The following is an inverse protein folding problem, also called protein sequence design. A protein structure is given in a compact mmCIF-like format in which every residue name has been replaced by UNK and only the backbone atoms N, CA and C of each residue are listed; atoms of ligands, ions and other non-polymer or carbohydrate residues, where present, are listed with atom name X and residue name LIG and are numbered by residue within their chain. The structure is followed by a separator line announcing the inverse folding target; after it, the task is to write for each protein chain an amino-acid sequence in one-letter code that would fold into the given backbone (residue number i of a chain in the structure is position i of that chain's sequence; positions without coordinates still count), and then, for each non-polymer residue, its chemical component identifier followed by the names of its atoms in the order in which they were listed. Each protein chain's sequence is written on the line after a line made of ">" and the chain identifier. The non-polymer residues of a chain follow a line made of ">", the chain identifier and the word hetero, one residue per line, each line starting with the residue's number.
data_IF_404086994296
#
_entry.id   IF_404086994296
#
_cell.length_a   1.000
_cell.length_b   1.000
_cell.length_c   1.000
_cell.angle_alpha   90.00
_cell.angle_beta   90.00
_cell.angle_gamma   90.00
#
_symmetry.space_group_name_H-M   'P 1'
#
loop_
_entity.id
_entity.type
_entity.pdbx_description
1 polymer ?
#
# COMPACT_ATOMS: atom_id res chain seq x y z
N UNK A 1 6.89 -10.45 17.04
CA UNK A 1 6.23 -11.08 16.15
C UNK A 1 5.48 -10.40 15.12
N UNK A 2 5.18 -10.34 13.48
CA UNK A 2 4.59 -9.55 12.94
C UNK A 2 2.71 -9.86 13.16
N UNK A 3 2.37 -9.03 12.88
CA UNK A 3 0.62 -9.06 12.88
C UNK A 3 0.33 -9.78 11.36
N UNK A 4 -0.43 -10.65 11.38
CA UNK A 4 -1.28 -11.51 10.29
C UNK A 4 -2.31 -11.35 10.47
N UNK A 5 -3.06 -10.27 9.14
CA UNK A 5 -4.59 -9.87 8.49
C UNK A 5 -5.25 -11.81 7.94
N UNK A 6 -3.92 -12.28 7.41
CA UNK A 6 -4.72 -13.28 6.58
C UNK A 6 -3.82 -14.40 7.11
N UNK A 7 -4.76 -15.57 7.59
CA UNK A 7 -3.96 -16.90 7.59
C UNK A 7 -4.46 -17.69 6.59
N UNK A 8 -3.72 -18.00 5.71
CA UNK A 8 -4.00 -18.83 4.29
C UNK A 8 -3.23 -20.00 4.82
N UNK A 9 -4.01 -21.45 4.47
CA UNK A 9 -3.01 -22.76 4.09
C UNK A 9 -3.80 -23.06 2.76
N UNK A 10 -3.72 -23.61 1.75
CA UNK A 10 -4.17 -24.56 1.16
C UNK A 10 -5.58 -25.40 1.83
N UNK A 11 -6.47 -24.75 1.34
CA UNK A 11 -8.12 -25.07 1.47
C UNK A 11 -8.37 -24.55 2.95
N UNK A 12 -7.73 -23.91 3.55
CA UNK A 12 -8.49 -22.61 4.76
C UNK A 12 -8.04 -21.31 4.65
N UNK A 13 -8.63 -20.19 4.86
CA UNK A 13 -8.55 -18.91 4.64
C UNK A 13 -9.07 -18.46 6.20
N UNK A 14 -8.33 -17.55 6.71
CA UNK A 14 -8.78 -17.24 8.26
C UNK A 14 -8.36 -15.83 8.02
N UNK A 15 -9.55 -14.46 8.03
CA UNK A 15 -9.24 -13.14 7.86
C UNK A 15 -9.15 -12.63 9.43
N UNK A 16 -8.33 -11.59 9.94
CA UNK A 16 -8.79 -10.75 11.15
C UNK A 16 -9.70 -9.57 10.79
N UNK A 17 -10.98 -9.66 11.95
CA UNK A 17 -12.46 -9.11 11.98
C UNK A 17 -11.65 -7.65 12.10
N UNK A 18 -11.34 -6.84 11.29
CA UNK A 18 -11.11 -5.39 11.18
C UNK A 18 -12.15 -4.70 12.04
N UNK A 19 -13.52 -4.72 12.10
CA UNK A 19 -14.64 -4.13 12.73
C UNK A 19 -14.12 -4.84 14.46
N UNK A 20 -14.05 -5.33 14.95
CA UNK A 20 -13.79 -5.70 16.02
C UNK A 20 -12.33 -4.85 16.75
N UNK A 21 -11.39 -4.40 15.93
CA UNK A 21 -9.91 -3.33 16.36
C UNK A 21 -10.18 -2.43 16.43
N UNK A 22 -10.25 -1.40 17.27
CA UNK A 22 -8.34 -2.44 18.37
C UNK A 22 -8.75 -3.26 19.80
N UNK A 23 -10.48 -3.36 20.02
CA UNK A 23 -11.01 -3.88 21.55
C UNK A 23 -10.42 -5.25 21.50
N UNK A 24 -10.50 -5.91 20.23
CA UNK A 24 -10.69 -7.62 19.65
C UNK A 24 -10.02 -8.12 18.51
N UNK A 25 -9.35 -8.87 18.91
CA UNK A 25 -8.70 -9.94 17.62
C UNK A 25 -9.24 -11.21 17.36
N UNK A 26 -10.38 -10.97 16.32
CA UNK A 26 -10.92 -12.19 16.56
C UNK A 26 -10.50 -12.77 14.70
N UNK A 27 -10.44 -14.18 14.74
CA UNK A 27 -10.02 -14.33 13.50
C UNK A 27 -11.20 -15.04 12.89
N UNK A 28 -11.99 -14.86 11.46
CA UNK A 28 -13.17 -15.52 11.03
C UNK A 28 -13.32 -16.16 9.80
N UNK A 29 -12.89 -17.27 10.13
CA UNK A 29 -12.90 -18.02 8.78
C UNK A 29 -13.75 -17.89 6.92
N UNK A 30 -13.09 -18.27 5.90
CA UNK A 30 -13.95 -17.64 5.01
C UNK A 30 -13.61 -19.38 4.36
N UNK A 31 -15.07 -19.86 4.15
CA UNK A 31 -15.31 -21.05 3.61
C UNK A 31 -15.33 -20.97 2.01
N UNK A 32 -15.56 -19.54 1.32
CA UNK A 32 -15.78 -19.57 -0.25
C UNK A 32 -16.41 -17.94 -0.55
N UNK A 33 -16.36 -18.11 -1.46
CA UNK A 33 -16.37 -16.73 -2.53
C UNK A 33 -17.39 -15.81 -1.90
N UNK A 34 -18.37 -16.60 -1.44
CA UNK A 34 -19.61 -15.38 -0.53
C UNK A 34 -19.30 -15.32 0.53
N UNK A 35 -18.26 -15.64 1.49
CA UNK A 35 -17.99 -15.65 3.07
C UNK A 35 -16.97 -14.34 2.31
N UNK A 36 -16.14 -14.48 1.35
CA UNK A 36 -15.24 -13.52 0.83
C UNK A 36 -15.54 -11.99 0.78
N UNK A 37 -17.02 -12.34 -0.29
CA UNK A 37 -17.78 -11.26 -0.66
C UNK A 37 -18.13 -10.16 0.27
N UNK A 38 -18.71 -11.09 1.40
CA UNK A 38 -19.58 -10.76 2.62
C UNK A 38 -18.18 -9.84 3.68
N UNK A 39 -17.41 -10.62 3.77
CA UNK A 39 -15.96 -9.82 4.39
C UNK A 39 -15.58 -8.50 3.41
N UNK A 40 -15.54 -7.83 2.25
CA UNK A 40 -15.09 -6.88 2.03
C UNK A 40 -15.71 -6.34 1.70
N UNK A 41 -17.36 -6.52 1.19
CA UNK A 41 -18.09 -5.75 1.65
C UNK A 41 -18.41 -4.70 3.15
N UNK A 42 -18.65 -5.94 3.79
CA UNK A 42 -18.66 -5.28 5.06
C UNK A 42 -17.27 -4.65 6.06
N UNK A 43 -16.87 -4.52 5.44
CA UNK A 43 -15.70 -3.60 5.18
C UNK A 43 -14.53 -4.45 6.62
N UNK A 44 -14.81 -5.93 6.79
CA UNK A 44 -13.89 -6.44 8.06
C UNK A 44 -12.88 -6.85 7.29
N UNK A 45 -12.09 -6.75 6.11
CA UNK A 45 -10.85 -6.57 5.20
C UNK A 45 -10.88 -5.34 4.73
N UNK A 46 -9.61 -4.58 4.69
CA UNK A 46 -9.25 -3.36 4.25
C UNK A 46 -8.06 -3.20 3.51
N UNK A 47 -7.27 -2.36 2.56
CA UNK A 47 -6.64 -2.38 1.81
C UNK A 47 -6.83 -3.06 0.34
N UNK A 48 -6.63 -1.92 -0.65
CA UNK A 48 -6.63 -2.84 -2.03
C UNK A 48 -6.04 -3.73 -2.17
N UNK A 49 -4.61 -4.23 -1.48
CA UNK A 49 -4.19 -5.57 -2.07
C UNK A 49 -4.99 -6.60 -0.85
N UNK A 50 -4.96 -6.38 0.34
CA UNK A 50 -5.29 -7.33 0.93
C UNK A 50 -7.30 -8.06 0.52
N UNK A 51 -7.54 -6.83 -0.01
CA UNK A 51 -9.05 -7.09 -0.71
C UNK A 51 -9.06 -8.20 -1.65
N UNK A 52 -7.80 -8.26 -2.50
CA UNK A 52 -7.85 -8.61 -4.09
C UNK A 52 -7.44 -10.10 -3.46
N UNK A 53 -6.77 -10.14 -2.53
CA UNK A 53 -6.29 -11.38 -2.23
C UNK A 53 -7.15 -12.33 -1.32
N UNK A 54 -8.34 -11.71 -0.83
CA UNK A 54 -9.07 -12.36 0.22
C UNK A 54 -10.16 -12.77 -0.81
N UNK A 55 -10.42 -12.30 -1.90
CA UNK A 55 -11.16 -12.72 -3.06
C UNK A 55 -10.85 -13.81 -3.90
N UNK A 56 -9.53 -13.70 -4.29
CA UNK A 56 -8.76 -14.54 -4.34
C UNK A 56 -8.66 -15.94 -4.30
N UNK A 57 -7.85 -15.71 -2.57
CA UNK A 57 -8.04 -16.71 -2.05
C UNK A 57 -9.40 -17.55 -1.48
N UNK A 58 -10.55 -16.47 -1.40
CA UNK A 58 -11.55 -17.51 -1.14
C UNK A 58 -11.91 -18.07 -2.38
N UNK A 59 -11.89 -17.73 -3.35
CA UNK A 59 -12.32 -18.62 -4.51
C UNK A 59 -11.35 -20.10 -4.54
N UNK A 60 -10.29 -19.64 -4.50
CA UNK A 60 -9.04 -21.09 -4.29
C UNK A 60 -9.63 -21.75 -3.37
N UNK A 61 -10.18 -21.60 -2.34
CA UNK A 61 -10.87 -22.39 -0.62
C UNK A 61 -12.30 -23.41 -1.12
N UNK A 62 -12.86 -22.51 -2.12
CA UNK A 62 -13.92 -22.75 -2.37
C UNK A 62 -13.53 -24.07 -3.67
N UNK A 63 -12.86 -23.78 -4.64
CA UNK A 63 -12.12 -24.51 -5.59
C UNK A 63 -11.29 -26.06 -4.81
N UNK A 64 -10.77 -25.74 -4.35
CA UNK A 64 -9.74 -26.93 -3.36
C UNK A 64 -10.79 -28.48 -2.86
N UNK A 65 -11.67 -27.96 -2.98
CA UNK A 65 -13.03 -29.10 -2.21
C UNK A 65 -13.18 -30.07 -3.75
N UNK A 66 -12.90 -29.53 -4.94
CA UNK A 66 -12.50 -30.51 -6.18
C UNK A 66 -13.92 -30.67 -6.93
N UNK A 67 -15.34 -30.28 -6.10
CA UNK A 67 -16.75 -30.41 -6.59
C UNK A 67 -17.32 -28.55 -7.17
N UNK A 68 -16.42 -27.56 -6.76
CA UNK A 68 -17.22 -26.29 -7.29
C UNK A 68 -16.57 -26.09 -8.92
N UNK A 69 -17.84 -25.62 -9.46
CA UNK A 69 -17.41 -25.58 -10.78
C UNK A 69 -17.92 -26.79 -11.66
N UNK A 70 -18.85 -27.81 -11.25
CA UNK A 70 -19.05 -28.97 -11.84
C UNK A 70 -17.89 -29.87 -12.38
N UNK A 71 -17.37 -30.91 -13.54
CA UNK A 71 -16.65 -31.99 -13.37
C UNK A 71 -15.74 -32.07 -14.80
N UNK A 72 -16.42 -31.07 -15.49
CA UNK A 72 -15.28 -30.94 -17.17
C UNK A 72 -14.77 -29.44 -16.90
N UNK A 73 -13.35 -29.05 -17.93
CA UNK A 73 -12.59 -28.07 -17.52
C UNK A 73 -13.73 -26.68 -18.00
N UNK A 74 -14.89 -26.56 -19.16
CA UNK A 74 -15.31 -25.15 -19.33
C UNK A 74 -16.01 -25.00 -18.47
N UNK A 75 -17.02 -25.90 -18.07
CA UNK A 75 -17.73 -25.77 -16.45
C UNK A 75 -17.51 -24.79 -15.28
N UNK A 76 -15.92 -25.56 -15.21
CA UNK A 76 -14.96 -24.82 -14.22
C UNK A 76 -14.45 -23.72 -14.84
N UNK A 77 -14.35 -23.50 -15.44
CA UNK A 77 -14.07 -22.16 -16.08
C UNK A 77 -14.93 -20.78 -16.11
N UNK A 78 -15.97 -21.50 -16.65
CA UNK A 78 -17.20 -20.79 -16.76
C UNK A 78 -17.79 -20.36 -15.10
N UNK A 79 -17.89 -20.75 -13.92
CA UNK A 79 -17.90 -20.95 -12.54
C UNK A 79 -16.60 -19.73 -11.77
N UNK A 80 -15.59 -19.86 -12.50
CA UNK A 80 -14.74 -19.16 -12.02
C UNK A 80 -14.83 -17.41 -12.39
N UNK A 81 -14.94 -17.67 -13.58
CA UNK A 81 -15.26 -16.53 -14.37
C UNK A 81 -16.36 -15.56 -13.81
N UNK A 82 -17.39 -16.06 -13.50
CA UNK A 82 -18.55 -15.56 -13.08
C UNK A 82 -18.08 -15.18 -11.67
N UNK A 83 -17.33 -16.04 -10.71
CA UNK A 83 -16.62 -15.34 -9.14
C UNK A 83 -15.92 -14.79 -9.06
N UNK A 84 -15.28 -14.19 -10.19
CA UNK A 84 -14.17 -13.28 -10.05
C UNK A 84 -14.87 -11.85 -10.85
N UNK A 85 -16.10 -12.33 -11.56
CA UNK A 85 -16.71 -11.46 -11.80
C UNK A 85 -17.37 -10.07 -10.29
N UNK A 86 -18.04 -11.38 -9.79
CA UNK A 86 -18.65 -11.27 -8.74
C UNK A 86 -18.15 -10.41 -7.60
N UNK A 87 -16.80 -10.94 -7.68
CA UNK A 87 -15.89 -10.04 -6.81
C UNK A 87 -14.97 -8.73 -7.14
N UNK A 88 -14.75 -8.75 -7.97
CA UNK A 88 -14.22 -7.40 -8.53
C UNK A 88 -15.39 -6.49 -8.24
N UNK A 89 -16.86 -6.38 -8.74
CA UNK A 89 -17.68 -5.77 -8.34
C UNK A 89 -18.44 -5.36 -7.18
N UNK A 90 -17.74 -6.33 -5.58
CA UNK A 90 -18.14 -6.44 -4.32
C UNK A 90 -17.69 -4.99 -4.14
N UNK A 91 -16.44 -4.36 -4.65
CA UNK A 91 -16.09 -2.81 -3.85
C UNK A 91 -15.30 -2.13 -5.36
N UNK A 92 -16.17 -1.83 -6.51
CA UNK A 92 -16.03 -1.17 -8.00
C UNK A 92 -13.87 -0.44 -7.34
N UNK A 93 -14.15 0.67 -6.57
CA UNK A 93 -12.69 1.72 -6.53
C UNK A 93 -11.59 1.08 -6.11
N UNK A 94 -11.72 -0.49 -5.96
CA UNK A 94 -10.45 -1.24 -5.65
C UNK A 94 -10.11 -1.93 -6.17
N UNK A 95 -9.45 -1.82 -7.63
CA UNK A 95 -8.56 -1.46 -8.97
C UNK A 95 -7.70 -3.12 -9.04
N UNK A 96 -7.48 -3.41 -7.57
CA UNK A 96 -6.36 -4.35 -7.51
C UNK A 96 -7.11 -5.70 -7.76
N UNK A 97 -8.57 -5.45 -7.12
CA UNK A 97 -9.40 -6.66 -7.04
C UNK A 97 -9.48 -6.92 -9.19
N UNK A 98 -10.24 -6.57 -9.64
CA UNK A 98 -10.13 -6.19 -11.11
C UNK A 98 -8.90 -6.42 -11.66
N UNK A 99 -7.64 -6.18 -11.47
CA UNK A 99 -6.63 -6.87 -11.92
C UNK A 99 -6.56 -8.21 -11.95
N UNK A 100 -6.54 -8.17 -10.77
CA UNK A 100 -6.66 -9.80 -9.92
C UNK A 100 -7.18 -10.65 -10.93
N UNK A 101 -8.61 -10.27 -11.08
CA UNK A 101 -9.60 -11.06 -11.76
C UNK A 101 -9.49 -10.76 -13.42
N UNK A 102 -8.49 -10.27 -13.76
CA UNK A 102 -8.70 -10.34 -15.24
C UNK A 102 -7.22 -11.21 -15.28
N UNK A 103 -6.08 -11.19 -14.42
CA UNK A 103 -4.93 -12.20 -14.46
C UNK A 103 -5.35 -13.56 -14.62
N UNK A 104 -6.49 -13.52 -13.37
CA UNK A 104 -6.76 -15.01 -13.01
C UNK A 104 -7.86 -15.68 -14.35
N UNK A 105 -8.60 -14.95 -14.50
CA UNK A 105 -9.54 -15.40 -16.01
C UNK A 105 -8.72 -15.66 -17.20
N UNK A 106 -7.59 -14.38 -17.63
CA UNK A 106 -7.13 -14.71 -18.24
C UNK A 106 -6.22 -16.15 -18.80
N UNK A 107 -5.64 -16.70 -17.45
CA UNK A 107 -4.87 -18.11 -16.80
C UNK A 107 -6.24 -18.93 -17.28
N UNK A 108 -6.89 -18.84 -16.53
CA UNK A 108 -8.29 -19.86 -16.85
C UNK A 108 -8.81 -20.13 -17.96
N UNK A 109 -8.92 -19.36 -18.84
CA UNK A 109 -9.33 -19.61 -20.36
C UNK A 109 -8.58 -20.03 -20.78
N UNK A 110 -6.79 -19.52 -20.90
CA UNK A 110 -5.75 -20.19 -21.76
C UNK A 110 -5.94 -22.06 -21.39
N UNK A 111 -5.78 -22.33 -19.70
CA UNK A 111 -5.83 -23.42 -19.41
C UNK A 111 -6.97 -24.63 -19.91
N UNK A 112 -8.35 -23.68 -20.21
CA UNK A 112 -9.15 -24.91 -20.51
C UNK A 112 -9.79 -24.75 -21.70
N UNK A 113 -8.52 -24.06 -22.74
CA UNK A 113 -8.48 -24.67 -23.96
C UNK A 113 -7.10 -25.15 -24.35
N UNK A 114 -6.28 -25.60 -23.18
CA UNK A 114 -5.52 -26.80 -23.71
C UNK A 114 -5.78 -28.24 -24.03
N UNK A 115 -5.11 -28.75 -25.12
CA UNK A 115 -5.54 -30.27 -25.18
C UNK A 115 -5.22 -30.92 -23.60
N UNK A 116 -6.14 -31.73 -23.82
CA UNK A 116 -6.17 -32.41 -22.47
C UNK A 116 -6.66 -31.61 -21.29
N UNK A 117 -7.10 -30.78 -21.04
CA UNK A 117 -7.70 -29.92 -19.99
C UNK A 117 -8.47 -30.35 -19.21
N UNK A 118 -8.11 -30.51 -17.90
CA UNK A 118 -9.55 -31.07 -16.98
C UNK A 118 -9.89 -30.05 -16.16
N UNK A 119 -11.17 -30.82 -15.32
CA UNK A 119 -11.80 -29.92 -14.03
C UNK A 119 -10.74 -29.70 -13.21
N UNK A 120 -9.91 -30.51 -13.31
CA UNK A 120 -8.90 -30.39 -11.52
C UNK A 120 -7.39 -29.10 -12.46
N UNK A 121 -7.56 -29.43 -13.66
CA UNK A 121 -6.22 -28.35 -13.79
C UNK A 121 -6.44 -27.10 -13.92
N UNK A 122 -7.79 -26.81 -14.13
CA UNK A 122 -8.19 -25.24 -13.89
C UNK A 122 -8.42 -24.92 -12.81
N UNK A 123 -9.09 -25.76 -11.59
CA UNK A 123 -8.81 -25.74 -10.52
C UNK A 123 -7.34 -25.79 -9.96
N UNK A 124 -6.47 -26.10 -9.89
CA UNK A 124 -4.92 -26.10 -9.51
C UNK A 124 -4.43 -24.38 -10.01
N UNK A 125 -4.48 -24.10 -11.03
CA UNK A 125 -4.34 -22.96 -11.96
C UNK A 125 -4.48 -21.66 -10.93
N UNK A 126 -5.86 -21.86 -11.05
CA UNK A 126 -6.19 -20.86 -10.22
C UNK A 126 -5.53 -20.76 -8.48
N UNK A 127 -5.57 -22.03 -8.32
CA UNK A 127 -5.62 -22.05 -6.22
C UNK A 127 -4.02 -21.56 -6.06
N UNK A 128 -2.80 -22.17 -7.58
CA UNK A 128 -1.87 -21.95 -7.63
C UNK A 128 -1.28 -20.52 -7.86
N UNK A 129 -2.21 -19.75 -9.01
CA UNK A 129 -1.89 -18.30 -9.17
C UNK A 129 -2.33 -17.63 -7.68
N UNK A 130 -3.49 -18.06 -6.77
CA UNK A 130 -3.98 -17.16 -5.76
C UNK A 130 -3.09 -16.94 -4.30
N UNK A 131 -2.48 -18.17 -4.71
CA UNK A 131 -0.63 -18.78 -3.68
C UNK A 131 0.28 -17.43 -3.85
N UNK A 132 0.55 -17.60 -5.14
CA UNK A 132 1.84 -16.85 -6.12
C UNK A 132 1.09 -15.56 -5.36
N UNK A 133 0.09 -14.77 -5.82
CA UNK A 133 0.01 -13.55 -5.63
C UNK A 133 -0.04 -12.93 -4.07
N UNK A 134 -0.45 -14.17 -2.98
CA UNK A 134 -0.04 -13.88 -1.19
C UNK A 134 1.21 -13.98 -1.19
N UNK A 135 2.19 -14.63 -1.91
CA UNK A 135 3.37 -15.12 -1.46
C UNK A 135 4.13 -13.52 -2.48
N UNK A 136 4.01 -13.03 -3.36
CA UNK A 136 4.45 -12.28 -4.18
C UNK A 136 3.89 -10.81 -3.36
N UNK A 137 3.23 -10.63 -2.79
CA UNK A 137 2.49 -9.22 -1.95
C UNK A 137 3.60 -9.41 -0.35
N UNK A 138 3.61 -10.29 0.17
CA UNK A 138 4.49 -10.33 1.18
C UNK A 138 6.19 -10.34 0.87
N UNK A 139 6.71 -10.82 -0.07
CA UNK A 139 7.61 -10.84 -0.58
C UNK A 139 7.80 -8.81 -1.31
N UNK A 140 7.11 -8.11 -1.63
CA UNK A 140 7.25 -6.79 -2.31
C UNK A 140 6.92 -6.14 -0.80
N UNK A 141 5.97 -6.57 -0.07
CA UNK A 141 6.32 -5.50 1.21
C UNK A 141 7.70 -5.50 2.22
N UNK A 142 7.85 -6.85 2.14
CA UNK A 142 9.26 -6.77 2.85
C UNK A 142 10.09 -6.00 2.59
N UNK A 143 10.16 -6.20 0.93
CA UNK A 143 11.28 -5.38 0.18
C UNK A 143 11.42 -4.07 -0.14
N UNK A 144 9.84 -3.47 0.08
CA UNK A 144 9.61 -2.40 0.60
C UNK A 144 10.09 -1.59 1.55
N UNK A 145 9.71 -2.27 2.23
CA UNK A 145 10.73 -1.49 3.88
C UNK A 145 11.76 -1.84 4.25
N UNK A 146 12.77 -2.61 3.67
CA UNK A 146 13.90 -2.97 3.68
C UNK A 146 14.79 -1.27 2.84
N UNK A 147 14.20 -1.46 1.59
CA UNK A 147 14.87 -0.44 0.45
C UNK A 147 14.39 0.84 1.29
N UNK A 148 13.51 0.86 1.85
CA UNK A 148 12.54 2.34 1.99
C UNK A 148 13.10 2.66 3.36
N UNK A 149 13.91 1.92 4.33
CA UNK A 149 14.59 1.96 5.35
C UNK A 149 15.82 2.53 5.20
N UNK A 150 16.57 1.42 4.12
CA UNK A 150 17.72 1.94 3.73
C UNK A 150 17.88 3.35 2.92
N UNK A 151 17.07 3.78 2.29
CA UNK A 151 16.55 5.16 1.66
C UNK A 151 17.00 5.97 2.96
N UNK A 152 15.98 5.99 3.64
CA UNK A 152 15.36 7.05 4.55
C UNK A 152 16.88 6.89 5.71
N UNK A 153 17.75 5.96 5.81
CA UNK A 153 18.95 5.75 6.83
C UNK A 153 19.93 6.55 6.13
N UNK A 154 20.19 6.42 4.70
CA UNK A 154 21.20 7.43 4.19
C UNK A 154 20.85 8.61 4.05
N UNK A 155 19.81 8.90 4.07
CA UNK A 155 19.27 10.79 3.35
C UNK A 155 19.13 11.34 4.68
N UNK A 156 18.52 10.93 5.73
CA UNK A 156 18.54 11.29 6.66
C UNK A 156 19.16 11.50 8.45
N UNK A 157 19.57 9.97 8.49
CA UNK A 157 20.28 9.83 9.84
C UNK A 157 21.62 8.64 9.21
N UNK A 158 22.67 8.85 8.71
CA UNK A 158 23.24 7.65 8.04
C UNK A 158 24.10 6.50 9.15
N UNK A 159 23.97 7.35 10.71
CA UNK A 159 25.00 6.47 11.76
C UNK A 159 24.09 6.85 13.10
N UNK A 160 22.87 7.46 13.32
CA UNK A 160 21.86 7.37 14.35
C UNK A 160 20.35 6.59 14.29
N UNK A 161 19.49 7.16 14.89
CA UNK A 161 17.89 6.64 14.35
C UNK A 161 17.28 7.80 14.09
N UNK A 162 16.18 7.64 13.86
CA UNK A 162 14.93 8.39 12.97
C UNK A 162 13.79 8.48 13.47
N UNK A 163 13.17 9.50 13.96
CA UNK A 163 11.58 9.75 14.52
C UNK A 163 10.89 10.16 13.23
N UNK A 164 10.13 9.07 13.19
CA UNK A 164 8.92 8.92 11.62
C UNK A 164 7.74 9.38 12.25
N UNK A 165 7.31 9.99 11.61
CA UNK A 165 6.09 9.99 11.07
C UNK A 165 5.23 9.69 10.26
N UNK A 166 3.68 8.96 10.12
CA UNK A 166 3.01 8.36 9.09
C UNK A 166 1.80 8.45 9.17
N UNK A 167 0.79 8.38 8.50
CA UNK A 167 -0.74 8.17 8.17
C UNK A 167 -1.45 7.12 7.62
N UNK A 168 -2.95 7.38 7.64
CA UNK A 168 -3.93 6.14 7.60
C UNK A 168 -2.59 4.48 8.37
N UNK A 169 -3.66 3.79 7.26
CA UNK A 169 -2.94 2.24 8.19
C UNK A 169 -2.54 1.74 6.74
N UNK A 170 -1.29 1.56 6.94
CA UNK A 170 -0.60 0.68 5.60
C UNK A 170 0.41 -0.23 5.99
N UNK A 171 -0.78 -1.30 7.01
CA UNK A 171 0.76 -2.41 7.85
C UNK A 171 -0.01 -3.79 7.25
N UNK A 172 0.10 -4.73 7.93
CA UNK A 172 -0.16 -5.94 7.70
C UNK A 172 -1.51 -5.97 7.52
N UNK A 173 -2.29 -5.27 8.40
CA UNK A 173 -3.90 -4.76 8.57
C UNK A 173 -4.50 -3.97 7.06
N UNK A 174 -3.43 -3.75 5.93
CA UNK A 174 -3.73 -3.02 4.69
C UNK A 174 -3.20 -4.39 3.56
N UNK A 175 -2.46 -5.39 3.49
CA UNK A 175 -1.59 -5.32 2.68
C UNK A 175 -1.77 -7.28 3.27
N UNK A 176 -0.97 -8.17 2.72
CA UNK A 176 -1.19 -9.77 2.29
C UNK A 176 -0.31 -9.75 3.88
N UNK A 177 0.14 -8.84 4.44
CA UNK A 177 1.01 -9.18 6.04
C UNK A 177 2.92 -7.82 5.77
N UNK A 178 3.27 -7.39 6.75
CA UNK A 178 4.29 -6.88 6.45
C UNK A 178 4.24 -5.36 6.63
N UNK A 179 3.19 -4.84 5.68
CA UNK A 179 2.85 -3.67 4.85
C UNK A 179 3.86 -2.69 3.75
N UNK A 180 3.45 -1.23 3.93
CA UNK A 180 4.67 -0.70 2.64
C UNK A 180 4.86 0.47 3.42
N UNK A 181 4.38 1.44 4.11
CA UNK A 181 4.74 2.73 4.93
C UNK A 181 5.12 2.05 6.49
N UNK A 182 4.48 1.21 6.77
CA UNK A 182 4.55 0.43 8.41
C UNK A 182 5.89 -0.65 8.12
N UNK A 183 6.07 -0.98 6.81
CA UNK A 183 6.60 -2.26 6.75
C UNK A 183 8.37 -1.35 6.48
N UNK A 184 8.40 -0.39 6.31
CA UNK A 184 9.21 0.85 6.15
C UNK A 184 9.45 1.07 7.57
N UNK A 185 8.78 1.25 8.73
CA UNK A 185 9.15 1.59 9.94
C UNK A 185 9.66 0.10 10.73
N UNK A 186 8.81 -1.42 10.19
CA UNK A 186 9.27 -2.38 10.77
C UNK A 186 10.77 -2.61 10.66
N UNK A 187 11.02 -2.64 9.38
CA UNK A 187 12.50 -2.86 8.98
C UNK A 187 13.33 -1.41 10.07
N UNK A 188 12.90 -0.05 9.65
CA UNK A 188 13.57 0.55 10.66
C UNK A 188 13.66 0.39 12.16
N UNK A 189 12.79 -0.22 12.43
CA UNK A 189 12.50 -0.78 14.24
C UNK A 189 13.26 -1.87 14.28
N UNK A 190 13.56 -3.12 13.47
CA UNK A 190 14.31 -4.17 13.26
C UNK A 190 16.06 -4.42 12.90
N UNK A 191 16.00 -3.21 12.30
CA UNK A 191 17.52 -2.35 12.31
C UNK A 191 18.36 -2.03 14.02
N UNK A 192 17.28 -1.16 14.76
CA UNK A 192 17.54 -0.50 16.06
C UNK A 192 17.74 0.77 15.58
N UNK A 193 17.33 1.27 14.14
CA UNK A 193 17.40 2.61 13.95
C UNK A 193 16.07 3.35 14.33
N UNK A 194 15.08 3.06 14.56
CA UNK A 194 14.00 3.65 14.67
C UNK A 194 14.22 4.37 16.44
N UNK A 195 14.05 5.57 16.52
CA UNK A 195 13.68 6.20 17.83
C UNK A 195 12.00 6.18 18.02
N UNK A 196 11.81 6.65 17.69
CA UNK A 196 9.93 7.26 17.65
C UNK A 196 9.25 6.69 16.38
N UNK A 197 7.98 6.24 16.51
CA UNK A 197 6.69 6.45 15.33
C UNK A 197 5.75 7.51 16.16
N UNK A 198 5.08 8.51 15.33
CA UNK A 198 4.25 9.31 15.61
C UNK A 198 3.09 8.72 14.42
N UNK A 199 1.63 8.42 15.19
CA UNK A 199 0.89 8.09 14.13
C UNK A 199 -0.27 8.71 13.85
N UNK A 200 -0.32 9.93 12.90
CA UNK A 200 -2.17 10.37 13.01
C UNK A 200 -3.28 9.24 13.08
N UNK A 201 -4.12 10.20 13.61
CA UNK A 201 -5.65 9.31 14.21
C UNK A 201 -6.07 9.34 12.76
N UNK A 202 -5.91 9.80 11.49
CA UNK A 202 -6.37 9.85 10.43
C UNK A 202 -7.90 9.78 9.93
N UNK A 203 -8.94 10.76 11.03
CA UNK A 203 -10.71 11.44 10.57
C UNK A 203 -10.53 11.06 8.67
N UNK A 204 -12.16 11.14 8.72
CA UNK A 204 -12.79 10.76 9.39
C UNK A 204 -13.01 8.68 10.31
N UNK A 205 -12.72 8.14 9.43
CA UNK A 205 -12.60 6.79 9.76
C UNK A 205 -11.50 5.97 10.61
N UNK A 206 -10.81 6.96 11.29
CA UNK A 206 -9.63 6.67 12.26
C UNK A 206 -8.71 5.46 12.26
N UNK A 207 -8.26 5.33 10.92
CA UNK A 207 -7.72 3.96 10.30
C UNK A 207 -6.02 3.59 11.47
N UNK A 208 -5.36 5.14 11.83
CA UNK A 208 -4.49 5.71 12.31
C UNK A 208 -4.56 5.00 13.88
N UNK A 209 -5.54 5.91 14.04
CA UNK A 209 -5.88 5.75 15.44
C UNK A 209 -6.20 4.18 16.03
N UNK A 210 -7.15 3.30 14.79
CA UNK A 210 -7.55 1.99 15.05
C UNK A 210 -6.95 1.06 14.94
N UNK A 211 -5.90 1.26 13.83
CA UNK A 211 -5.40 -0.03 13.01
C UNK A 211 -3.90 0.31 13.06
N UNK A 212 -3.63 1.25 12.97
CA UNK A 212 -1.97 1.57 13.00
C UNK A 212 -1.59 1.80 14.28
N UNK A 213 -2.10 2.25 15.32
CA UNK A 213 -1.68 2.04 16.83
C UNK A 213 -1.73 0.83 17.52
N UNK A 214 -3.13 -0.06 16.78
CA UNK A 214 -2.64 -1.46 16.98
C UNK A 214 -1.73 -2.33 17.04
N UNK A 215 -1.05 -1.77 15.77
CA UNK A 215 -0.14 -2.83 14.81
C UNK A 215 1.13 -2.35 15.65
N UNK A 216 1.01 -0.78 15.85
CA UNK A 216 2.72 -0.49 16.43
C UNK A 216 2.61 -1.27 18.42
N UNK A 217 1.39 -0.87 18.70
CA UNK A 217 1.65 -1.38 19.69
C UNK A 217 1.32 -3.60 19.96
N UNK A 218 0.96 -4.11 19.27
CA UNK A 218 1.24 -5.23 19.02
C UNK A 218 2.85 -5.81 18.91
N UNK A 219 3.37 -5.19 18.24
CA UNK A 219 4.73 -5.36 17.82
C UNK A 219 5.67 -5.01 18.68
N UNK A 220 5.23 -4.16 19.62
CA UNK A 220 6.21 -3.57 20.69
C UNK A 220 6.96 -2.24 20.03
N UNK A 221 6.31 -1.80 19.05
CA UNK A 221 7.28 -0.63 18.31
C UNK A 221 7.38 0.83 19.33
N UNK A 222 7.93 1.72 19.84
CA UNK A 222 8.05 2.70 20.26
C UNK A 222 7.00 3.84 19.78
N UNK A 223 5.34 3.81 19.86
CA UNK A 223 5.07 4.97 19.41
C UNK A 223 3.96 5.82 19.78
N UNK A 224 3.54 7.09 19.47
CA UNK A 224 2.53 8.21 20.39
C UNK A 224 1.34 8.46 18.83
N UNK A 225 0.32 8.06 19.44
CA UNK A 225 -0.61 8.79 18.66
C UNK A 225 -1.15 10.20 19.07
N UNK A 226 -1.32 10.76 17.53
CA UNK A 226 -1.87 12.34 17.68
C UNK A 226 -2.57 12.44 16.66
N UNK A 227 -3.38 13.84 17.00
CA UNK A 227 -4.70 14.45 16.67
C UNK A 227 -4.15 14.30 14.82
N UNK A 228 -4.65 14.83 13.47
CA UNK A 228 -4.56 15.22 12.35
C UNK A 228 -4.04 16.64 12.12
N UNK A 229 -4.69 17.26 13.46
CA UNK A 229 -4.22 18.92 13.34
C UNK A 229 -3.10 19.40 14.31
N UNK A 230 -2.82 18.00 14.66
CA UNK A 230 -1.62 18.27 15.77
C UNK A 230 -0.15 17.67 14.90
N UNK A 231 -0.34 17.54 13.67
CA UNK A 231 0.47 17.04 12.68
C UNK A 231 1.82 18.09 12.31
N UNK A 232 1.91 19.50 12.37
CA UNK A 232 2.80 20.58 11.87
C UNK A 232 3.11 20.93 13.60
N UNK A 233 2.71 20.76 14.88
CA UNK A 233 3.47 21.27 15.88
C UNK A 233 4.46 19.75 16.53
N UNK A 234 3.91 18.68 15.86
CA UNK A 234 4.74 17.57 15.92
C UNK A 234 6.09 17.93 15.57
N UNK A 235 5.66 18.40 13.70
CA UNK A 235 7.18 18.66 12.83
C UNK A 235 7.63 19.42 13.63
N UNK A 236 7.65 20.34 14.55
CA UNK A 236 8.24 21.77 15.30
C UNK A 236 9.02 21.17 16.39
N UNK A 237 8.24 20.45 17.03
CA UNK A 237 8.52 19.82 18.77
C UNK A 237 9.17 18.68 18.99
N UNK A 238 8.87 17.90 17.68
CA UNK A 238 9.21 16.17 18.32
C UNK A 238 10.45 15.49 17.60
N UNK A 239 11.11 16.70 16.90
CA UNK A 239 12.37 16.29 16.23
C UNK A 239 11.80 14.93 14.99
N UNK A 240 10.61 14.87 14.88
CA UNK A 240 10.27 14.20 13.62
C UNK A 240 11.31 14.51 12.04
N UNK A 241 12.07 13.23 11.90
CA UNK A 241 13.36 13.19 10.78
C UNK A 241 12.88 13.09 9.61
N UNK A 242 11.50 11.96 9.48
CA UNK A 242 11.40 11.46 8.35
C UNK A 242 9.23 11.10 8.31
N UNK A 243 8.90 11.78 7.27
CA UNK A 243 7.58 11.13 7.16
C UNK A 243 7.66 10.51 6.26
N UNK A 244 6.79 9.08 6.14
CA UNK A 244 6.74 8.01 5.26
C UNK A 244 5.12 7.59 5.66
N UNK A 245 4.64 7.75 4.18
CA UNK A 245 3.05 7.35 3.75
C UNK A 245 2.69 6.01 2.93
N UNK A 246 1.55 5.41 2.67
CA UNK A 246 1.72 4.28 1.43
C UNK A 246 0.65 5.29 0.32
N UNK A 247 0.32 4.62 -0.79
CA UNK A 247 -0.38 5.05 -1.45
C UNK A 247 -1.96 4.40 -2.18
N UNK A 248 -2.67 4.66 -2.60
CA UNK A 248 -3.57 4.05 -3.08
C UNK A 248 -3.65 3.89 -4.62
N UNK A 249 -3.00 5.04 -5.03
CA UNK A 249 -2.57 5.15 -6.41
C UNK A 249 -1.23 6.17 -7.07
N UNK A 250 -0.86 5.96 -7.62
CA UNK A 250 0.39 6.73 -7.83
C UNK A 250 0.28 6.53 -9.84
N UNK A 251 0.50 8.05 -10.08
CA UNK A 251 0.36 7.95 -11.77
C UNK A 251 1.58 8.51 -11.88
N UNK A 252 1.94 8.36 -13.85
CA UNK A 252 2.96 8.37 -14.25
C UNK A 252 3.82 9.49 -14.17
N UNK A 253 3.51 10.68 -13.83
CA UNK A 253 4.39 12.02 -12.95
C UNK A 253 4.73 11.73 -11.57
N UNK A 254 4.30 10.80 -10.89
CA UNK A 254 4.16 10.67 -9.43
C UNK A 254 3.79 11.26 -8.59
N UNK A 255 2.37 11.66 -9.34
CA UNK A 255 1.04 12.34 -8.13
C UNK A 255 0.68 11.20 -7.50
N UNK A 256 0.45 11.45 -6.24
CA UNK A 256 -0.31 10.27 -5.15
C UNK A 256 -1.60 10.78 -5.01
N UNK A 257 -2.36 9.96 -4.91
CA UNK A 257 -3.75 9.94 -4.40
C UNK A 257 -3.89 8.75 -3.36
N UNK A 258 -3.69 9.26 -2.09
CA UNK A 258 -3.66 8.49 -0.84
C UNK A 258 -4.73 9.36 0.20
N UNK A 259 -5.09 8.75 1.30
CA UNK A 259 -5.78 8.94 2.44
C UNK A 259 -6.03 10.44 2.69
N UNK A 260 -6.58 10.92 2.84
CA UNK A 260 -7.07 12.54 2.94
C UNK A 260 -6.46 13.23 4.13
N UNK A 261 -5.46 14.32 4.07
CA UNK A 261 -4.71 14.34 4.76
C UNK A 261 -3.11 14.17 4.73
N UNK A 262 -2.86 13.63 3.77
CA UNK A 262 -1.44 13.08 3.43
C UNK A 262 -1.09 14.01 2.41
N UNK A 263 -1.98 14.62 1.75
CA UNK A 263 -1.17 16.22 0.63
C UNK A 263 -1.16 17.74 1.93
N UNK A 264 -1.95 17.82 3.09
CA UNK A 264 -1.80 18.48 4.32
C UNK A 264 -0.34 18.37 4.58
N UNK A 265 -0.15 17.02 5.03
CA UNK A 265 1.21 16.70 5.81
C UNK A 265 2.57 16.70 4.47
N UNK A 266 2.22 16.72 3.47
CA UNK A 266 3.20 16.96 2.93
C UNK A 266 3.60 18.09 3.06
N UNK A 267 2.98 19.35 2.97
CA UNK A 267 2.72 20.95 2.80
C UNK A 267 3.83 20.98 4.15
N UNK A 268 3.00 20.75 5.24
CA UNK A 268 3.79 20.40 6.50
C UNK A 268 5.02 20.01 6.57
N UNK A 269 5.54 19.00 5.88
CA UNK A 269 6.70 18.66 5.90
C UNK A 269 7.57 19.40 4.81
N UNK A 270 7.32 19.38 3.87
CA UNK A 270 7.90 20.76 3.29
C UNK A 270 8.06 22.24 3.82
N UNK A 271 7.03 22.65 4.91
CA UNK A 271 7.73 23.74 5.83
C UNK A 271 8.45 23.82 6.81
N UNK A 272 8.46 22.45 7.21
CA UNK A 272 9.68 22.00 8.72
C UNK A 272 10.69 21.43 7.67
N UNK A 273 10.69 21.09 6.08
CA UNK A 273 12.64 20.88 5.75
C UNK A 273 12.09 19.56 5.76
N UNK A 274 11.45 18.56 6.59
CA UNK A 274 11.10 16.98 6.65
C UNK A 274 10.95 16.69 5.37
N UNK A 275 11.91 15.04 5.06
CA UNK A 275 11.92 14.38 3.38
C UNK A 275 10.68 14.00 3.97
N UNK A 276 9.54 13.48 2.84
CA UNK A 276 8.61 13.31 2.45
C UNK A 276 8.64 11.65 1.57
N UNK A 277 8.28 10.84 2.20
CA UNK A 277 7.97 9.35 1.29
C UNK A 277 6.87 8.55 0.96
N UNK A 278 7.05 8.11 -0.24
CA UNK A 278 5.57 7.81 -0.67
C UNK A 278 6.08 5.76 -0.76
N UNK A 279 5.66 5.03 -0.11
CA UNK A 279 5.95 3.57 0.30
C UNK A 279 4.26 2.68 -0.58
N UNK A 280 4.83 2.27 -1.48
CA UNK A 280 3.86 1.71 -2.60
C UNK A 280 4.03 0.45 -3.34
N UNK A 281 3.41 -0.32 -3.86
CA UNK A 281 3.98 -1.43 -4.76
C UNK A 281 3.86 -1.16 -6.30
N UNK A 282 4.25 -1.51 -7.19
CA UNK A 282 4.51 -1.05 -8.83
C UNK A 282 2.91 -1.71 -9.15
N UNK A 283 2.05 -2.15 -8.55
CA UNK A 283 0.81 -2.86 -8.62
C UNK A 283 0.05 -1.59 -7.97
N UNK A 284 0.33 -0.49 -7.55
CA UNK A 284 -0.28 0.77 -6.99
C UNK A 284 -0.11 2.21 -8.05
N UNK A 285 0.58 1.62 -8.79
CA UNK A 285 1.36 2.47 -9.54
C UNK A 285 0.63 2.33 -11.36
N UNK A 286 -0.37 3.49 -11.42
CA UNK A 286 -1.32 3.53 -12.62
C UNK A 286 -0.71 4.40 -13.85
N UNK A 287 0.13 3.76 -14.95
CA UNK A 287 0.94 4.96 -15.63
C UNK A 287 -0.06 5.33 -17.08
N UNK A 288 -1.34 4.16 -16.53
CA UNK A 288 -1.58 4.75 -18.27
C UNK A 288 -2.83 6.25 -17.90
N UNK A 289 -2.54 7.27 -16.30
CA UNK A 289 -2.97 8.28 -16.02
C UNK A 289 -1.22 9.51 -16.27
N UNK A 290 -1.67 10.23 -16.75
CA UNK A 290 -0.47 11.35 -16.96
C UNK A 290 -0.23 12.19 -15.50
N UNK A 291 -1.76 12.41 -15.30
CA UNK A 291 -1.19 13.22 -14.09
C UNK A 291 -2.19 13.08 -13.00
N UNK A 292 -2.24 14.07 -11.90
CA UNK A 292 -3.91 13.78 -10.80
C UNK A 292 -4.78 13.99 -10.68
N UNK A 293 -4.79 14.98 -11.29
CA UNK A 293 -5.89 15.39 -12.34
C UNK A 293 -6.86 14.46 -12.67
N UNK A 294 -6.38 13.48 -13.31
CA UNK A 294 -7.13 12.10 -14.11
C UNK A 294 -7.92 11.04 -12.63
N UNK A 295 -7.35 11.41 -11.82
CA UNK A 295 -7.77 10.68 -11.06
C UNK A 295 -9.11 10.90 -9.87
N UNK A 296 -10.36 10.03 -10.46
CA UNK A 296 -11.26 10.17 -10.27
C UNK A 296 -11.56 10.19 -8.45
N UNK A 297 -11.56 11.29 -7.65
CA UNK A 297 -11.69 10.67 -6.39
C UNK A 297 -12.66 10.55 -5.73
N UNK A 298 -13.02 9.58 -4.50
CA UNK A 298 -14.15 9.26 -4.14
C UNK A 298 -14.61 9.57 -3.34
N UNK A 299 -15.58 10.11 -3.23
CA UNK A 299 -16.75 10.87 -2.10
C UNK A 299 -17.45 10.00 -1.20
N UNK A 300 -17.35 9.86 -0.18
CA UNK A 300 -18.08 9.23 0.55
C UNK A 300 -19.39 9.89 1.43
N UNK A 301 -20.56 8.97 1.81
CA UNK A 301 -21.55 9.57 2.65
C UNK A 301 -20.81 10.65 3.86
N UNK A 302 -21.49 11.92 3.75
CA UNK A 302 -21.16 12.31 4.93
C UNK A 302 -21.42 12.26 6.32
N UNK A 303 -22.47 11.28 6.25
CA UNK A 303 -21.73 10.76 7.85
C UNK A 303 -21.37 9.80 8.86
N UNK A 304 -20.24 9.40 8.00
CA UNK A 304 -19.36 8.90 8.22
C UNK A 304 -18.02 10.01 8.92
N UNK A 305 -18.26 11.90 8.64
CA UNK A 305 -17.41 12.76 9.20
C UNK A 305 -18.74 13.16 10.37
N UNK A 306 -19.94 13.03 10.36
CA UNK A 306 -20.78 13.83 11.51
C UNK A 306 -21.18 12.74 12.80
N UNK A 307 -20.87 11.54 12.29
CA UNK A 307 -21.29 10.20 13.08
C UNK A 307 -19.85 9.92 13.57
N UNK A 308 -19.57 9.20 14.47
CA UNK A 308 -18.91 7.62 15.09
C UNK A 308 -19.44 6.56 15.81
N UNK A 309 -19.66 5.55 15.65
CA UNK A 309 -20.34 4.54 16.35
C UNK A 309 -21.66 5.06 16.13
N UNK A 310 -22.37 5.40 15.39
CA UNK A 310 -23.50 5.26 15.33
C UNK A 310 -23.98 6.27 15.92
N UNK A 311 -23.29 7.46 16.57
CA UNK A 311 -23.30 8.57 17.75
C UNK A 311 -23.12 10.00 16.85
N UNK A 312 -24.06 10.62 16.33
CA UNK A 312 -23.91 12.12 15.47
C UNK A 312 -22.82 12.91 16.67
N UNK A 313 -21.93 13.40 16.31
CA UNK A 313 -20.94 13.84 16.79
C UNK A 313 -21.70 15.79 16.19
N UNK A 314 -21.73 16.01 14.99
CA UNK A 314 -21.95 16.93 14.50
C UNK A 314 -23.31 17.97 14.69
N UNK A 315 -23.31 19.26 14.91
CA UNK A 315 -24.85 19.44 15.15
C UNK A 315 -25.73 19.33 14.15
N UNK A 316 -26.99 19.35 14.80
CA UNK A 316 -27.97 18.65 13.51
C UNK A 316 -28.15 20.24 12.57
N UNK A 317 -28.38 19.98 11.03
CA UNK A 317 -28.83 20.97 9.73
C UNK A 317 -27.56 21.29 9.75
N UNK A 318 -26.41 20.98 10.26
CA UNK A 318 -24.69 21.42 9.14
C UNK A 318 -24.68 20.73 8.11
N UNK A 319 -24.91 21.30 7.04
CA UNK A 319 -23.88 20.66 5.69
C UNK A 319 -23.15 20.75 6.22
N UNK A 320 -22.68 19.20 5.14
CA UNK A 320 -21.41 18.42 5.27
C UNK A 320 -20.55 17.45 3.80
N UNK A 321 -19.92 18.62 3.36
CA UNK A 321 -19.75 17.75 2.10
C UNK A 321 -18.86 16.59 2.29
N UNK A 322 -19.32 15.78 0.73
CA UNK A 322 -19.25 14.73 1.05
C UNK A 322 -17.78 14.30 0.93
N UNK A 323 -17.58 13.27 2.03
CA UNK A 323 -15.67 13.15 2.11
C UNK A 323 -15.13 12.91 1.03
N UNK A 324 -14.10 13.36 0.95
CA UNK A 324 -13.01 13.10 0.24
C UNK A 324 -11.67 11.68 0.82
N UNK A 325 -12.34 11.10 -0.28
CA UNK A 325 -11.71 9.97 0.87
C UNK A 325 -10.41 9.15 0.07
N UNK A 326 -9.79 10.48 -0.64
CA UNK A 326 -8.55 10.54 -1.11
C UNK A 326 -7.89 12.29 -1.40
N UNK A 327 -6.85 12.76 -1.14
CA UNK A 327 -6.39 13.78 -1.39
C UNK A 327 -5.37 13.47 -2.72
N UNK A 328 -5.18 14.40 -3.44
CA UNK A 328 -4.08 14.66 -4.69
C UNK A 328 -2.71 14.95 -4.07
N UNK A 329 -1.64 14.63 -3.60
CA UNK A 329 -0.36 14.94 -3.66
C UNK A 329 -0.04 15.42 -4.78
N UNK A 330 -0.19 16.69 -5.11
CA UNK A 330 0.34 17.24 -6.36
C UNK A 330 2.03 17.36 -6.45
N UNK A 331 2.89 16.80 -6.99
CA UNK A 331 4.31 16.72 -6.88
C UNK A 331 4.87 18.13 -7.56
N UNK A 332 5.11 18.71 -7.11
CA UNK A 332 6.30 19.96 -7.95
C UNK A 332 7.41 19.32 -7.21
N UNK A 333 7.99 18.97 -9.06
CA UNK A 333 9.33 17.82 -9.22
C UNK A 333 9.66 16.77 -8.68
N UNK A 334 8.68 15.46 -8.99
CA UNK A 334 9.17 14.08 -8.44
C UNK A 334 10.45 13.79 -9.19
N UNK A 335 11.59 13.20 -7.99
CA UNK A 335 12.57 12.85 -8.03
C UNK A 335 12.78 11.18 -8.12
N UNK A 336 12.13 10.13 -8.63
CA UNK A 336 12.11 8.40 -7.82
C UNK A 336 13.78 8.33 -8.04
N UNK A 337 13.86 6.82 -7.53
CA UNK A 337 15.06 6.85 -7.81
C UNK A 337 14.93 5.12 -8.02
N UNK A 338 16.26 4.54 -8.88
CA UNK A 338 16.84 3.73 -9.47
C UNK A 338 17.14 3.26 -10.60
N UNK A 339 18.24 3.63 -10.25
CA UNK A 339 19.58 2.48 -11.51
C UNK A 339 20.90 2.18 -11.23
N UNK A 340 21.93 1.04 -11.54
CA UNK A 340 22.30 0.06 -10.85
C UNK A 340 23.62 0.45 -10.21
N UNK A 341 24.27 1.59 -10.59
CA UNK A 341 25.82 1.98 -10.23
C UNK A 341 26.17 2.47 -9.44
N UNK A 342 25.21 3.67 -8.84
CA UNK A 342 25.44 4.53 -8.12
C UNK A 342 24.38 5.15 -7.03
N UNK A 343 24.39 5.17 -6.02
CA UNK A 343 22.93 4.93 -4.86
C UNK A 343 22.96 6.57 -4.53
N UNK A 344 22.71 7.70 -5.48
CA UNK A 344 21.59 8.94 -5.08
C UNK A 344 21.95 9.67 -6.30
N UNK A 345 20.51 9.57 -7.39
CA UNK A 345 19.56 10.41 -7.79
C UNK A 345 18.80 9.89 -8.74
N UNK A 346 18.19 10.96 -9.56
CA UNK A 346 16.91 11.00 -9.71
C UNK A 346 16.64 10.48 -11.28
N UNK A 347 15.27 9.91 -11.70
CA UNK A 347 14.56 9.32 -12.60
C UNK A 347 13.03 8.86 -12.58
N UNK A 348 11.76 9.44 -13.43
CA UNK A 348 10.30 9.52 -13.20
C UNK A 348 10.10 8.18 -13.47
N UNK A 349 8.37 8.20 -12.87
CA UNK A 349 7.98 6.89 -12.31
C UNK A 349 8.01 5.64 -13.70
N UNK A 350 7.67 6.47 -14.85
CA UNK A 350 7.79 5.84 -16.02
C UNK A 350 8.50 5.01 -16.79
N UNK A 351 10.71 5.27 -15.64
CA UNK A 351 11.45 4.50 -15.94
C UNK A 351 11.65 3.32 -15.10
N UNK A 352 10.66 3.54 -14.06
CA UNK A 352 10.71 2.42 -12.86
C UNK A 352 10.49 1.05 -13.46
N UNK A 353 9.27 1.05 -13.96
CA UNK A 353 8.25 -0.28 -14.78
C UNK A 353 9.12 -0.43 -16.10
N UNK A 354 9.53 0.15 -16.87
CA UNK A 354 10.60 -0.22 -17.89
C UNK A 354 11.93 -0.80 -17.40
N UNK A 355 12.56 -0.95 -16.25
CA UNK A 355 13.64 -1.29 -16.43
C UNK A 355 13.28 -2.39 -15.74
N UNK A 356 12.26 -2.56 -14.76
CA UNK A 356 12.07 -4.05 -14.14
C UNK A 356 11.71 -4.67 -15.39
N UNK A 357 11.11 -4.58 -16.61
CA UNK A 357 10.65 -5.46 -17.72
C UNK A 357 11.97 -6.05 -17.95
N UNK A 358 13.38 -5.75 -18.52
CA UNK A 358 14.25 -5.58 -19.24
C UNK A 358 15.61 -6.60 -19.02
N UNK A 359 15.70 -7.22 -17.53
CA UNK A 359 16.85 -7.44 -16.62
C UNK A 359 17.23 -8.93 -16.72
N UNK A 360 17.91 -8.64 -17.81
CA UNK A 360 18.53 -10.37 -17.92
C UNK A 360 20.11 -9.48 -18.12
N UNK A 361 20.81 -9.51 -17.21
CA UNK A 361 21.91 -9.07 -16.83
C UNK A 361 23.20 -9.57 -17.18
N UNK A 362 24.45 -9.18 -18.13
CA UNK A 362 25.54 -9.56 -18.54
C UNK A 362 26.56 -9.34 -17.47
N UNK A 363 27.33 -10.22 -16.47
CA UNK A 363 28.01 -9.34 -15.61
C UNK A 363 29.34 -9.30 -16.35
N UNK A 364 30.06 -8.34 -16.96
CA UNK A 364 31.32 -7.81 -16.92
C UNK A 364 31.55 -6.06 -17.44
N UNK A 365 31.39 -5.49 -16.52
CA UNK A 365 31.97 -3.94 -17.14
C UNK A 365 32.71 -3.58 -15.67
N UNK A 366 33.95 -3.36 -15.66
CA UNK A 366 34.49 -2.54 -14.18
C UNK A 366 34.79 -0.75 -14.79
N UNK A 367 34.90 0.30 -14.26
CA UNK A 367 34.82 1.23 -14.32
C UNK A 367 36.16 1.94 -13.42
N UNK A 368 36.72 2.70 -14.20
CA UNK A 368 37.83 3.49 -13.70
C UNK A 368 37.35 5.06 -13.12
N UNK A 369 38.13 5.67 -12.48
CA UNK A 369 37.88 7.09 -12.17
C UNK A 369 39.03 8.29 -12.56
N UNK A 370 38.09 9.54 -12.82
CA UNK A 370 38.77 10.63 -12.86
C UNK A 370 38.05 11.95 -12.03
N UNK A 371 38.79 13.26 -11.79
CA UNK A 371 38.21 13.62 -10.22
C UNK A 371 37.74 15.47 -11.49
N UNK A 372 36.69 15.88 -10.33
CA UNK A 372 36.40 17.16 -10.20
C UNK A 372 37.08 18.51 -9.93
N UNK A 373 36.47 19.55 -10.31
CA UNK A 373 37.30 20.86 -9.62
C UNK A 373 35.97 22.03 -9.40
N UNK A 374 36.20 22.58 -8.09
CA UNK A 374 35.87 23.42 -7.20
C UNK A 374 35.70 24.84 -8.30
N UNK A 375 34.84 25.93 -7.54
CA UNK A 375 34.43 27.00 -7.29
C UNK A 375 33.53 27.94 -6.83
N UNK A 376 33.84 28.87 -5.81
CA UNK A 376 32.64 28.99 -4.90
C UNK A 376 32.43 30.68 -5.13
N UNK A 377 31.46 31.47 -4.73
CA UNK A 377 30.84 32.65 -4.25
C UNK A 377 30.03 33.24 -3.69
N UNK A 378 30.20 34.28 -2.76
CA UNK A 378 28.93 35.17 -1.55
C UNK A 378 28.01 35.38 -2.49
N UNK A 379 26.77 35.46 -1.51
CA UNK A 379 25.28 36.22 -1.74
C UNK A 379 24.68 36.52 -0.62
N UNK A 380 23.70 37.36 -0.60
CA UNK A 380 23.14 37.56 0.83
C UNK A 380 21.73 36.71 0.44
N UNK A 381 21.32 36.66 2.30
CA UNK A 381 19.82 35.24 2.21
C UNK A 381 18.95 35.34 1.27
N UNK A 382 19.23 35.49 0.18
CA UNK A 382 18.14 34.42 -0.72
C UNK A 382 17.80 33.32 -0.38
N UNK A 383 16.17 33.02 0.47
CA UNK A 383 15.78 31.97 0.79
C UNK A 383 16.15 30.37 -0.30
N UNK A 384 16.86 29.83 -0.64
CA UNK A 384 17.05 28.79 -0.74
C UNK A 384 16.13 28.23 -1.36
N UNK A 385 15.63 28.49 -3.03
CA UNK A 385 14.89 27.30 -3.50
C UNK A 385 14.93 26.21 -3.71
N UNK A 386 15.86 25.54 -2.53
CA UNK A 386 16.23 24.14 -2.87
C UNK A 386 15.53 23.60 -2.58
N UNK A 387 14.37 22.76 -3.91
CA UNK A 387 13.35 21.97 -4.30
C UNK A 387 13.82 20.71 -2.87
N UNK A 388 12.43 20.84 -2.57
CA UNK A 388 11.85 19.41 -1.46
C UNK A 388 11.90 18.31 -2.46
N UNK A 389 12.61 17.19 -2.32
CA UNK A 389 12.27 16.14 -3.39
C UNK A 389 11.51 15.35 -2.66
N UNK A 390 9.82 15.10 -3.07
CA UNK A 390 9.13 14.14 -2.44
C UNK A 390 10.14 12.62 -3.46
N UNK A 391 10.12 11.76 -2.24
CA UNK A 391 11.16 9.97 -2.77
C UNK A 391 10.13 9.20 -2.77
N UNK A 392 9.59 8.95 -4.01
CA UNK A 392 8.75 7.62 -4.32
C UNK A 392 9.56 6.28 -4.72
N UNK A 393 8.98 5.49 -3.51
CA UNK A 393 9.89 4.05 -3.27
C UNK A 393 8.82 3.03 -3.55
N UNK A 394 8.98 3.04 -5.00
CA UNK A 394 8.22 1.33 -5.66
C UNK A 394 9.13 0.70 -5.71
N UNK A 395 8.19 -0.72 -5.86
CA UNK A 395 8.93 -2.06 -6.06
C UNK A 395 7.74 -2.89 -6.49
N UNK A 396 8.53 -4.29 -7.64
CA UNK A 396 7.67 -5.01 -8.23
C UNK A 396 8.56 -6.52 -8.06
#
# INVERSE_FOLDING_TARGET
>A
MVLEALRYRRGSLQILDQLQLPQRSCYQAIRGVRDGQAAIRDMRVRGAPAIALVGCLSLAVELHGGTAGGQDAATVATFVGKALQDLASTRPTARNMAQAAEKLGAAVTHEAQCPGATANSVREIVIQLAEEMLEKDLQDNRRIGELGATCMMRGVAPQGQVTVLTHCNTGALATAGYGTALGVIRALHARGCLEHVYCTETRPYNQGARLTAYELVYEGIPATLIADSAAALALKEKGISAIVVGADRVVANGDTANKVGTYQLAIAAMHHGVPFYVAAPSTSCDLSLATGDQIIIEERPSQELTDINGIRIAAPGIESEPLLCRDLQESPNVTPCLRQDHPCSTITVKSIVQTLSNSTVNPDATPGIAPDPATGKSGEPQWPTSCCRKKLLIYS
#
